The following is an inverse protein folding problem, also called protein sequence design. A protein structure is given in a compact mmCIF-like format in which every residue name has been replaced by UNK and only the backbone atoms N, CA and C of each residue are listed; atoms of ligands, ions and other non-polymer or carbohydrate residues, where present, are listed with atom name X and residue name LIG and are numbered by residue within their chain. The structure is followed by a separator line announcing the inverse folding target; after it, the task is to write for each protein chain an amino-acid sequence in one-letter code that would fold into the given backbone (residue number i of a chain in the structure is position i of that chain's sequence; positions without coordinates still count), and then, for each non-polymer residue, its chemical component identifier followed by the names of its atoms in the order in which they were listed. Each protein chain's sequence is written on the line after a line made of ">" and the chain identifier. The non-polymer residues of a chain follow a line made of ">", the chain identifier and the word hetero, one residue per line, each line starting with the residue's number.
data_IF_216884357797
#
_entry.id   IF_216884357797
#
_cell.length_a   1.000
_cell.length_b   1.000
_cell.length_c   1.000
_cell.angle_alpha   90.00
_cell.angle_beta   90.00
_cell.angle_gamma   90.00
#
_symmetry.space_group_name_H-M   'P 1'
#
loop_
_entity.id
_entity.type
_entity.pdbx_description
1 polymer ?
#
# COMPACT_ATOMS: atom_id res chain seq x y z
N UNK A 1 25.87 -17.13 14.84
CA UNK A 1 24.79 -16.83 15.27
C UNK A 1 23.85 -16.38 13.94
N UNK A 2 23.79 -17.28 13.51
CA UNK A 2 22.52 -17.38 11.82
C UNK A 2 21.42 -16.64 12.61
N UNK A 3 20.91 -14.86 12.16
CA UNK A 3 19.66 -14.78 11.81
C UNK A 3 19.43 -15.17 10.45
N UNK A 4 18.34 -15.80 10.59
CA UNK A 4 17.19 -16.21 9.29
C UNK A 4 16.62 -15.60 9.56
N UNK A 5 16.88 -14.55 8.13
CA UNK A 5 15.63 -13.60 7.46
C UNK A 5 14.54 -14.22 6.80
N UNK A 6 13.41 -14.32 8.01
CA UNK A 6 12.11 -14.96 6.88
C UNK A 6 11.53 -13.67 6.25
N UNK A 7 12.05 -13.67 5.33
CA UNK A 7 11.67 -12.72 3.70
C UNK A 7 10.35 -13.14 3.35
N UNK A 8 9.06 -13.18 4.61
CA UNK A 8 7.92 -13.73 3.91
C UNK A 8 6.94 -12.48 2.90
N UNK A 9 7.02 -13.11 1.45
CA UNK A 9 6.15 -12.79 0.66
C UNK A 9 4.47 -12.94 0.47
N UNK A 10 3.78 -11.69 1.00
CA UNK A 10 2.15 -11.65 0.72
C UNK A 10 2.02 -11.12 -0.69
N UNK A 11 0.61 -12.10 -1.49
CA UNK A 11 0.54 -11.76 -2.05
C UNK A 11 -0.98 -11.04 -1.93
N UNK A 12 -1.45 -9.99 -2.00
CA UNK A 12 -2.59 -9.25 -2.19
C UNK A 12 -3.31 -9.29 -3.40
N UNK A 13 -4.28 -10.00 -3.77
CA UNK A 13 -5.21 -9.59 -4.91
C UNK A 13 -5.94 -8.37 -4.82
N UNK A 14 -6.11 -7.84 -5.88
CA UNK A 14 -6.80 -5.74 -5.38
C UNK A 14 -7.98 -6.54 -5.50
N UNK A 15 -9.44 -7.53 -5.78
CA UNK A 15 -10.26 -7.76 -4.98
C UNK A 15 -10.45 -7.34 -3.76
N UNK A 16 -9.03 -8.09 -2.76
CA UNK A 16 -9.39 -7.94 -1.40
C UNK A 16 -9.00 -6.42 -0.60
N UNK A 17 -9.03 -5.19 -1.33
CA UNK A 17 -9.43 -4.13 -0.91
C UNK A 17 -9.78 -3.47 -1.64
N UNK A 18 -10.55 -2.87 -0.31
CA UNK A 18 -11.75 -2.20 -0.32
C UNK A 18 -11.86 -0.99 -0.84
N UNK A 19 -11.01 -0.44 -0.03
CA UNK A 19 -10.73 1.00 -0.30
C UNK A 19 -9.14 1.85 0.41
N UNK A 20 -8.66 2.73 -0.25
CA UNK A 20 -7.79 3.53 0.16
C UNK A 20 -7.98 4.58 0.40
N UNK A 21 -6.67 5.26 1.36
CA UNK A 21 -6.38 6.81 2.07
C UNK A 21 -5.52 7.47 1.65
N UNK A 22 -5.18 8.13 1.19
CA UNK A 22 -4.07 9.10 1.16
C UNK A 22 -3.68 9.66 2.49
N UNK A 23 -2.67 9.66 3.33
CA UNK A 23 -2.21 10.39 4.56
C UNK A 23 -1.13 11.44 4.23
N UNK A 24 -0.54 12.41 4.67
CA UNK A 24 0.58 13.28 4.54
C UNK A 24 1.92 12.34 4.13
N UNK A 25 2.22 11.16 4.58
CA UNK A 25 3.42 10.31 4.41
C UNK A 25 3.45 8.91 4.33
N UNK A 26 2.11 8.40 4.39
CA UNK A 26 1.99 7.13 4.16
C UNK A 26 0.53 6.97 2.79
N UNK A 27 0.15 5.81 2.59
CA UNK A 27 -1.00 5.32 1.86
C UNK A 27 -1.55 4.19 2.73
N UNK A 28 -2.68 4.15 3.09
CA UNK A 28 -3.45 3.51 4.11
C UNK A 28 -3.96 2.42 2.91
N UNK A 29 -4.33 0.90 2.98
CA UNK A 29 -5.12 -0.09 1.82
C UNK A 29 -5.86 -0.68 2.88
N UNK A 30 -7.48 -0.24 2.88
CA UNK A 30 -7.91 -1.34 3.41
C UNK A 30 -9.06 -2.24 3.00
N UNK A 31 -8.43 -3.78 3.63
CA UNK A 31 -9.35 -4.77 3.24
C UNK A 31 -10.36 -5.23 3.78
N UNK A 32 -10.70 -4.70 4.94
CA UNK A 32 -11.82 -4.86 5.61
C UNK A 32 -11.82 -3.76 6.62
N UNK A 33 -12.79 -3.34 7.61
CA UNK A 33 -12.83 -2.41 8.61
C UNK A 33 -12.22 -2.68 9.77
N UNK A 34 -11.00 -4.19 10.16
CA UNK A 34 -10.29 -4.36 10.90
C UNK A 34 -8.93 -4.58 10.44
N UNK A 35 -8.76 -4.64 9.16
CA UNK A 35 -7.67 -5.14 8.65
C UNK A 35 -7.07 -4.05 7.24
N UNK A 36 -5.73 -3.34 7.47
CA UNK A 36 -5.26 -2.83 6.26
C UNK A 36 -4.13 -2.53 6.56
N UNK A 37 -3.29 -2.02 5.60
CA UNK A 37 -1.48 -2.09 4.99
C UNK A 37 -1.29 -0.75 5.16
N UNK A 38 -0.14 -0.48 5.59
CA UNK A 38 0.34 1.31 5.81
C UNK A 38 1.62 1.04 4.85
N UNK A 39 1.32 1.85 3.41
CA UNK A 39 3.01 1.78 2.70
C UNK A 39 3.59 3.11 3.25
N UNK A 40 4.42 3.65 3.57
CA UNK A 40 5.06 4.46 3.69
C UNK A 40 5.60 5.37 2.76
N UNK A 41 5.11 6.54 2.21
CA UNK A 41 5.94 7.36 1.28
C UNK A 41 7.61 7.29 1.07
N UNK A 42 8.16 7.05 2.14
CA UNK A 42 9.53 7.54 2.41
C UNK A 42 10.24 6.27 2.14
N UNK A 43 9.37 4.81 1.24
CA UNK A 43 10.11 3.72 1.47
C UNK A 43 10.29 4.06 -0.29
N UNK A 44 9.32 4.85 -0.57
CA UNK A 44 9.74 5.30 -2.62
C UNK A 44 11.01 5.93 -2.43
N UNK A 45 11.68 5.46 -3.73
CA UNK A 45 12.97 6.20 -3.88
C UNK A 45 12.48 7.22 -4.17
N UNK A 46 11.83 7.52 -5.18
CA UNK A 46 11.60 9.17 -5.99
C UNK A 46 10.09 9.23 -6.13
N UNK A 47 9.94 10.53 -5.64
CA UNK A 47 8.46 11.42 -5.93
C UNK A 47 7.76 10.66 -7.04
N UNK A 48 8.14 10.34 -7.82
CA UNK A 48 7.37 10.20 -9.25
C UNK A 48 6.68 8.52 -9.07
N UNK A 49 7.53 7.83 -8.15
CA UNK A 49 6.86 6.40 -7.84
C UNK A 49 5.84 6.56 -6.65
N UNK A 50 6.24 7.73 -5.87
CA UNK A 50 4.64 8.07 -5.28
C UNK A 50 3.50 8.23 -6.32
N UNK A 51 3.70 9.13 -7.17
CA UNK A 51 2.75 9.63 -7.51
C UNK A 51 2.17 8.95 -8.78
N UNK A 52 3.19 7.88 -9.29
CA UNK A 52 2.52 6.30 -9.82
C UNK A 52 1.80 5.57 -8.95
N UNK A 53 2.23 5.37 -8.22
CA UNK A 53 1.47 4.44 -6.87
C UNK A 53 0.01 4.92 -6.70
N UNK A 54 -0.11 6.23 -6.82
CA UNK A 54 -1.79 6.86 -6.46
C UNK A 54 -2.31 6.54 -7.86
N UNK A 55 -1.73 6.85 -8.66
CA UNK A 55 -2.55 6.85 -9.88
C UNK A 55 -3.08 5.44 -10.16
N UNK A 56 -2.13 4.26 -9.68
CA UNK A 56 -2.13 2.54 -9.55
C UNK A 56 -3.53 2.63 -8.50
N UNK A 57 -3.41 2.95 -7.60
CA UNK A 57 -4.48 2.88 -6.87
C UNK A 57 -5.70 3.85 -7.00
N UNK A 58 -5.96 4.81 -7.48
CA UNK A 58 -6.87 5.43 -8.14
C UNK A 58 -7.47 4.80 -9.28
N UNK A 59 -6.84 3.85 -10.62
CA UNK A 59 -7.00 2.86 -11.64
C UNK A 59 -8.04 1.79 -11.28
N UNK A 60 -7.72 1.61 -10.15
CA UNK A 60 -8.09 -0.16 -9.72
C UNK A 60 -9.45 0.24 -8.30
N UNK A 61 -9.11 0.88 -7.47
CA UNK A 61 -10.08 1.32 -6.43
C UNK A 61 -10.73 2.32 -6.46
N UNK A 62 -10.57 3.35 -7.21
CA UNK A 62 -11.15 4.71 -7.36
C UNK A 62 -10.57 5.80 -6.64
N UNK A 63 -10.85 6.73 -6.39
CA UNK A 63 -10.61 8.22 -5.32
C UNK A 63 -10.05 7.74 -4.10
N UNK A 64 -9.05 8.31 -3.58
CA UNK A 64 -9.10 8.19 -2.03
C UNK A 64 -10.31 8.55 -1.36
N UNK A 65 -10.48 7.38 -0.11
CA UNK A 65 -11.79 8.28 0.36
C UNK A 65 -11.74 8.44 1.67
#
# INVERSE_FOLDING_TARGET
>A
MESTNANSTTRLPWNHLIRWREGATVFVLYQSDLMFNIVPKHCFAQPEQVDAFRGLLTERLGPPA
#
